data_IF_697828102461
#
_entry.id   IF_697828102461
#
_cell.length_a   1.000
_cell.length_b   1.000
_cell.length_c   1.000
_cell.angle_alpha   90.00
_cell.angle_beta   90.00
_cell.angle_gamma   90.00
#
_symmetry.space_group_name_H-M   'P 1'
#
loop_
_entity.id
_entity.type
_entity.pdbx_description
1 polymer ?
#
# COMPACT_ATOMS: atom_id res chain seq x y z
N UNK A 1 10.94 17.03 -5.26
CA UNK A 1 10.51 16.09 -4.80
C UNK A 1 10.87 15.58 -2.85
N UNK A 2 9.79 15.53 -2.19
CA UNK A 2 10.59 15.04 -0.87
C UNK A 2 11.45 13.98 -0.60
N UNK A 3 12.41 13.72 0.28
CA UNK A 3 13.21 12.50 0.43
C UNK A 3 12.21 11.15 0.98
N UNK A 4 11.16 11.90 1.72
CA UNK A 4 10.16 10.62 1.79
C UNK A 4 9.53 9.94 1.02
N UNK A 5 8.95 11.09 -0.36
CA UNK A 5 8.17 10.35 -1.09
C UNK A 5 9.32 10.04 -2.18
N UNK A 6 10.79 10.02 -2.53
CA UNK A 6 11.54 9.29 -3.33
C UNK A 6 11.83 7.88 -2.58
N UNK A 7 11.69 7.92 -1.24
CA UNK A 7 12.50 6.53 -0.33
C UNK A 7 10.63 5.67 -0.73
N UNK A 8 9.60 6.19 -0.20
CA UNK A 8 8.43 5.40 -0.64
C UNK A 8 8.00 4.69 -2.25
N UNK A 9 8.65 6.09 -3.05
CA UNK A 9 8.51 5.34 -4.17
C UNK A 9 9.51 4.19 -4.67
N UNK A 10 11.29 4.41 -4.18
CA UNK A 10 11.80 3.36 -4.33
C UNK A 10 11.21 1.42 -3.38
N UNK A 11 10.86 1.84 -2.59
CA UNK A 11 10.20 0.95 -1.74
C UNK A 11 9.04 0.15 -2.39
N UNK A 12 8.18 1.25 -2.97
CA UNK A 12 7.14 0.82 -3.78
C UNK A 12 7.63 -0.20 -5.09
N UNK A 13 8.21 0.36 -5.77
CA UNK A 13 8.30 0.09 -6.96
C UNK A 13 9.54 -1.08 -6.46
N UNK A 14 10.72 -1.46 -5.82
CA UNK A 14 11.03 -2.61 -5.13
C UNK A 14 10.34 -3.80 -5.24
N UNK A 15 9.40 -3.80 -4.23
CA UNK A 15 8.09 -4.26 -3.89
C UNK A 15 7.24 -4.95 -5.43
N UNK A 16 6.97 -3.93 -5.63
CA UNK A 16 6.55 -4.05 -6.90
C UNK A 16 7.10 -5.37 -8.24
N UNK A 17 8.41 -4.83 -8.20
CA UNK A 17 9.30 -5.62 -9.31
C UNK A 17 9.52 -6.69 -8.05
N UNK A 18 9.41 -7.10 -6.94
CA UNK A 18 9.96 -8.43 -6.40
C UNK A 18 8.69 -9.25 -7.12
N UNK A 19 7.47 -8.69 -6.77
CA UNK A 19 5.85 -9.17 -6.60
C UNK A 19 5.65 -9.92 -8.30
N UNK A 20 6.64 -9.05 -8.78
CA UNK A 20 6.26 -9.38 -10.42
C UNK A 20 6.94 -10.56 -10.77
N UNK A 21 8.38 -10.12 -10.33
CA UNK A 21 9.59 -11.44 -10.67
C UNK A 21 8.92 -12.89 -9.89
N UNK A 22 8.17 -12.71 -8.62
CA UNK A 22 7.70 -14.20 -8.15
C UNK A 22 6.91 -14.62 -9.09
N UNK A 23 6.09 -13.48 -9.40
CA UNK A 23 4.54 -14.02 -10.67
C UNK A 23 5.20 -14.04 -12.18
N UNK A 24 6.45 -14.16 -12.15
CA UNK A 24 6.90 -14.47 -13.52
C UNK A 24 7.83 -15.89 -13.15
N UNK A 25 8.38 -16.52 -11.91
CA UNK A 25 8.44 -17.66 -11.87
C UNK A 25 9.74 -17.36 -11.62
N UNK A 26 10.29 -16.31 -11.66
CA UNK A 26 12.10 -15.58 -11.58
C UNK A 26 12.36 -16.11 -10.06
N UNK A 27 11.81 -15.84 -9.37
CA UNK A 27 12.22 -15.67 -7.85
C UNK A 27 11.30 -16.62 -7.02
N UNK A 28 11.62 -17.70 -6.22
CA UNK A 28 10.96 -18.03 -5.03
C UNK A 28 10.85 -17.15 -4.36
N UNK A 29 9.35 -16.44 -3.62
CA UNK A 29 9.53 -15.64 -2.60
C UNK A 29 8.69 -16.61 -1.25
N UNK A 30 8.28 -17.64 -1.53
CA UNK A 30 6.53 -18.51 -1.07
C UNK A 30 7.51 -19.24 0.39
N UNK A 31 7.21 -18.98 1.56
CA UNK A 31 7.78 -19.14 2.80
C UNK A 31 8.85 -18.63 3.19
N UNK A 32 9.67 -17.42 2.91
CA UNK A 32 10.55 -16.79 3.37
C UNK A 32 9.90 -16.22 4.57
N UNK A 33 8.93 -15.50 4.83
CA UNK A 33 8.13 -15.06 5.90
C UNK A 33 7.39 -16.43 7.21
N UNK A 34 7.44 -15.89 7.98
CA UNK A 34 6.71 -16.81 9.18
C UNK A 34 5.25 -16.30 8.77
N UNK A 35 4.49 -17.74 8.92
CA UNK A 35 2.82 -17.66 8.45
C UNK A 35 2.08 -16.38 8.83
N UNK A 36 2.06 -15.61 7.82
CA UNK A 36 1.60 -14.39 7.94
C UNK A 36 -0.09 -14.68 7.79
N UNK A 37 -0.52 -14.51 9.03
CA UNK A 37 -2.08 -14.58 8.73
C UNK A 37 -2.66 -13.53 8.02
N UNK A 38 -4.17 -13.76 7.64
CA UNK A 38 -4.48 -12.88 6.95
C UNK A 38 -5.08 -12.15 7.91
N UNK A 39 -5.32 -11.98 9.24
CA UNK A 39 -5.71 -10.89 10.29
C UNK A 39 -4.51 -9.41 9.94
N UNK A 40 -3.31 -10.56 10.08
CA UNK A 40 -2.24 -9.43 10.24
C UNK A 40 -1.63 -8.58 9.00
N UNK A 41 -2.19 -9.22 7.51
CA UNK A 41 -2.58 -8.35 6.39
C UNK A 41 -3.22 -7.22 6.57
N UNK A 42 -4.69 -7.80 7.20
CA UNK A 42 -5.43 -6.35 7.04
C UNK A 42 -5.11 -5.39 8.09
N UNK A 43 -4.74 -5.53 9.51
CA UNK A 43 -4.17 -5.07 10.31
C UNK A 43 -3.43 -4.15 9.62
N UNK A 44 -2.00 -4.11 9.28
CA UNK A 44 -1.22 -4.03 8.14
C UNK A 44 -1.69 -3.31 7.44
N UNK A 45 -3.11 -3.24 6.13
CA UNK A 45 -3.93 -2.37 5.90
C UNK A 45 -4.45 -1.39 6.17
N UNK A 46 -4.73 -1.94 7.66
CA UNK A 46 -5.22 -0.69 8.44
C UNK A 46 -4.73 0.23 8.93
N UNK A 47 -3.58 -0.01 9.46
CA UNK A 47 -2.62 1.21 9.74
C UNK A 47 -1.91 1.72 8.79
N UNK A 48 -1.67 1.14 7.87
CA UNK A 48 -0.89 1.84 6.90
C UNK A 48 -2.29 2.59 5.75
N UNK A 49 -3.50 2.43 5.72
CA UNK A 49 -4.17 3.07 5.01
C UNK A 49 -4.22 4.78 6.01
N UNK A 50 -4.66 4.31 7.52
CA UNK A 50 -4.88 5.43 8.04
C UNK A 50 -3.78 6.39 8.60
N UNK A 51 -2.54 5.85 8.28
CA UNK A 51 -0.96 6.12 8.31
C UNK A 51 -0.61 7.04 7.18
N UNK A 52 -1.08 6.83 5.97
CA UNK A 52 -0.84 7.24 4.44
C UNK A 52 -2.13 8.36 4.47
N UNK A 53 -3.29 8.35 4.73
CA UNK A 53 -4.26 9.14 4.47
C UNK A 53 -3.87 10.89 5.54
N UNK A 54 -3.41 10.60 7.19
CA UNK A 54 -2.69 11.53 8.21
C UNK A 54 -1.32 12.25 7.39
N UNK A 55 -0.67 11.86 6.87
CA UNK A 55 0.75 11.82 6.27
C UNK A 55 0.20 13.05 5.23
N UNK A 56 -0.65 12.00 3.77
CA UNK A 56 -1.05 12.50 3.29
C UNK A 56 -1.43 14.05 3.25
N UNK A 57 -2.34 14.26 4.08
CA UNK A 57 -3.20 15.55 4.77
C UNK A 57 -2.34 16.59 5.13
N UNK A 58 -1.34 16.18 5.90
CA UNK A 58 -0.27 17.07 6.48
C UNK A 58 0.67 17.53 5.76
N UNK A 59 0.91 16.70 4.34
CA UNK A 59 1.96 17.32 3.43
C UNK A 59 1.36 17.85 1.99
N UNK A 60 -0.20 17.63 1.49
CA UNK A 60 -0.39 18.25 0.63
C UNK A 60 -0.20 19.86 0.72
N UNK A 61 -0.91 20.20 1.89
CA UNK A 61 -0.44 21.60 1.95
C UNK A 61 1.03 22.69 1.71
N UNK A 62 2.09 21.75 1.48
CA UNK A 62 3.06 21.76 1.18
C UNK A 62 3.57 21.66 -0.39
N UNK A 63 2.53 20.85 -0.96
CA UNK A 63 3.31 20.67 -2.04
C UNK A 63 2.56 21.31 -3.33
N UNK A 64 2.85 21.88 -4.20
CA UNK A 64 2.65 22.29 -5.53
C UNK A 64 1.03 21.72 -6.28
N UNK A 65 0.35 22.33 -6.57
CA UNK A 65 -0.90 21.62 -7.28
C UNK A 65 -0.66 20.65 -8.18
N UNK A 66 0.52 20.84 -9.00
CA UNK A 66 0.72 19.88 -10.18
C UNK A 66 1.62 18.47 -9.26
N UNK A 67 1.49 18.99 -8.51
CA UNK A 67 3.05 17.27 -7.99
C UNK A 67 1.55 17.21 -7.11
N UNK A 68 0.45 17.30 -6.72
CA UNK A 68 -0.85 16.41 -5.48
C UNK A 68 -1.45 15.42 -6.13
N UNK A 69 -1.92 15.38 -7.12
CA UNK A 69 -2.53 14.23 -7.92
C UNK A 69 -1.19 12.81 -7.78
N UNK A 70 -0.20 13.08 -8.33
CA UNK A 70 0.95 12.24 -8.62
C UNK A 70 1.42 11.35 -7.13
N UNK A 71 1.34 12.70 -5.65
CA UNK A 71 1.42 12.42 -4.41
C UNK A 71 -0.08 11.53 -3.97
N UNK A 72 -0.56 11.64 -4.46
CA UNK A 72 -1.93 11.10 -3.60
C UNK A 72 -1.92 9.91 -4.56
N UNK A 73 -1.52 9.35 -6.06
CA UNK A 73 -1.48 8.12 -6.28
C UNK A 73 -0.39 7.44 -5.61
N UNK A 74 0.70 7.97 -5.39
CA UNK A 74 2.16 7.13 -4.63
C UNK A 74 1.08 6.93 -3.03
N UNK A 75 0.82 7.64 -2.19
CA UNK A 75 0.42 7.69 -0.67
C UNK A 75 -1.22 6.49 -0.84
N UNK A 76 -2.06 6.49 -1.80
CA UNK A 76 -2.86 5.63 -2.36
C UNK A 76 -2.66 4.32 -2.55
N UNK A 77 -2.10 4.26 -3.84
CA UNK A 77 -1.42 3.06 -4.48
C UNK A 77 -0.52 2.40 -4.37
N UNK A 78 0.61 3.36 -4.10
CA UNK A 78 1.91 2.61 -3.68
C UNK A 78 1.83 1.51 -2.11
N UNK A 79 0.94 1.45 -1.70
CA UNK A 79 0.55 0.00 -0.56
C UNK A 79 0.31 -0.98 -1.29
N UNK A 80 -0.33 -1.35 -1.87
CA UNK A 80 -0.91 -2.03 -2.80
C UNK A 80 0.31 -3.14 -3.30
N UNK A 81 1.42 -2.30 -3.88
CA UNK A 81 2.76 -3.37 -3.92
C UNK A 81 3.56 -3.94 -2.99
N UNK A 82 3.07 -3.50 -1.77
CA UNK A 82 3.61 -3.82 -0.47
C UNK A 82 2.61 -4.59 -0.35
N UNK A 83 1.56 -4.80 -0.48
CA UNK A 83 0.44 -6.10 -0.40
C UNK A 83 0.55 -6.85 -0.90
N UNK A 84 0.93 -6.63 -1.92
CA UNK A 84 1.01 -8.25 -3.26
C UNK A 84 2.50 -8.76 -2.73
N UNK A 85 3.19 -7.64 -2.55
CA UNK A 85 4.72 -8.61 -1.72
C UNK A 85 4.29 -9.63 -0.71
N UNK A 86 4.33 -8.87 0.09
CA UNK A 86 3.81 -9.86 1.62
C UNK A 86 3.07 -10.89 1.03
N UNK A 87 2.16 -10.80 0.59
CA UNK A 87 0.97 -11.82 -0.42
C UNK A 87 1.90 -12.94 -0.69
N UNK A 88 2.77 -12.97 -1.46
CA UNK A 88 3.60 -13.44 -2.39
C UNK A 88 4.56 -14.17 -1.32
N UNK A 89 5.36 -13.52 -0.36
CA UNK A 89 6.01 -14.10 0.51
C UNK A 89 5.21 -15.05 1.65
N UNK A 90 4.17 -15.43 2.06
CA UNK A 90 2.95 -16.12 2.55
C UNK A 90 3.27 -17.55 1.97
N UNK A 91 2.67 -18.34 2.83
CA UNK A 91 2.50 -19.86 2.52
C UNK A 91 1.28 -20.26 1.30
N UNK A 92 1.67 -21.28 0.27
CA UNK A 92 1.15 -21.25 -0.95
C UNK A 92 -0.54 -21.73 -0.62
N UNK A 93 -0.81 -22.46 0.65
CA UNK A 93 -2.65 -22.62 0.56
C UNK A 93 -3.01 -21.24 1.29
N UNK A 94 -2.13 -20.40 1.52
CA UNK A 94 -3.33 -18.73 1.43
C UNK A 94 -3.34 -18.11 0.05
N UNK A 95 -2.34 -18.60 -0.77
CA UNK A 95 -3.05 -18.07 -2.04
C UNK A 95 -3.92 -18.92 -2.62
N UNK A 96 -4.28 -20.17 -2.72
CA UNK A 96 -5.23 -21.14 -2.82
C UNK A 96 -6.37 -20.68 -2.53
N UNK A 97 -6.36 -20.14 -1.19
CA UNK A 97 -7.48 -20.02 -0.47
C UNK A 97 -8.52 -18.92 -0.44
N UNK A 98 -7.63 -18.41 -0.76
CA UNK A 98 -8.07 -16.57 -0.73
C UNK A 98 -6.94 -15.78 -1.93
N UNK A 99 -7.02 -15.59 -3.08
CA UNK A 99 -6.11 -15.23 -4.35
C UNK A 99 -6.60 -13.43 -4.09
N UNK A 100 -7.50 -13.11 -3.46
CA UNK A 100 -8.18 -11.71 -3.86
C UNK A 100 -7.85 -10.89 -2.32
N UNK A 101 -7.19 -11.53 -1.57
CA UNK A 101 -6.69 -10.96 -0.42
C UNK A 101 -5.67 -9.40 -0.33
N UNK A 102 -4.87 -9.39 -1.69
CA UNK A 102 -3.99 -8.18 -1.80
C UNK A 102 -5.05 -6.79 -2.26
N UNK A 103 -6.15 -7.36 -3.12
CA UNK A 103 -7.32 -6.57 -3.57
C UNK A 103 -8.30 -5.94 -2.23
N UNK A 104 -8.60 -7.08 -1.23
CA UNK A 104 -9.57 -6.39 -0.26
C UNK A 104 -8.27 -5.24 0.76
N UNK A 105 -6.82 -6.09 0.86
CA UNK A 105 -6.48 -5.32 2.02
C UNK A 105 -6.01 -3.80 1.19
N UNK A 106 -6.49 -3.12 0.25
CA UNK A 106 -6.05 -2.41 -0.75
C UNK A 106 -7.19 -1.42 -0.49
N UNK A 107 -8.38 -2.46 -0.48
CA UNK A 107 -9.46 -1.41 -0.10
C UNK A 107 -9.91 -0.94 0.74
N UNK A 108 -9.66 -1.89 1.96
CA UNK A 108 -9.45 -1.57 3.56
C UNK A 108 -8.41 -0.07 3.43
N UNK A 109 -7.17 0.18 3.28
CA UNK A 109 -6.84 1.21 3.09
C UNK A 109 -6.75 2.17 2.53
N UNK A 110 -7.90 2.06 0.96
CA UNK A 110 -8.38 3.28 0.67
C UNK A 110 -9.50 3.70 1.71
N UNK A 111 -10.05 2.98 2.14
CA UNK A 111 -10.90 3.46 3.29
C UNK A 111 -10.58 4.48 4.27
N UNK A 112 -9.92 3.89 4.68
CA UNK A 112 -9.16 4.25 6.11
C UNK A 112 -7.78 5.47 5.85
N UNK A 113 -7.63 5.41 4.66
CA UNK A 113 -6.85 6.52 3.97
C UNK A 113 -7.84 7.66 3.77
N UNK A 114 -9.27 7.66 2.89
CA UNK A 114 -10.29 8.63 2.55
C UNK A 114 -10.69 9.32 4.08
N UNK A 115 -10.60 8.77 4.98
CA UNK A 115 -11.62 9.21 6.43
C UNK A 115 -10.82 10.57 6.99
N UNK A 116 -8.83 10.69 6.72
CA UNK A 116 -8.46 11.94 7.14
C UNK A 116 -8.85 12.71 5.75
N UNK A 117 -8.53 12.92 5.13
CA UNK A 117 -8.69 13.42 3.82
C UNK A 117 -9.79 14.02 3.86
N UNK A 118 -10.87 13.56 3.60
CA UNK A 118 -12.58 13.75 3.74
C UNK A 118 -12.68 14.84 4.84
N UNK A 119 -12.48 14.34 6.29
CA UNK A 119 -12.56 15.41 7.50
C UNK A 119 -11.84 16.41 7.04
N UNK A 120 -10.92 16.57 6.81
CA UNK A 120 -9.80 18.33 6.68
C UNK A 120 -10.46 18.99 5.22
N UNK A 121 -11.32 18.24 4.30
CA UNK A 121 -11.47 18.86 3.01
C UNK A 121 -13.21 19.37 3.64
N UNK A 122 -13.85 19.06 4.38
CA UNK A 122 -15.14 18.91 4.54
C UNK A 122 -15.03 20.50 5.46
N UNK A 123 -16.35 21.31 5.39
CA UNK A 123 -17.05 21.74 3.62
C UNK A 123 -16.12 21.77 2.35
N UNK A 124 -16.11 21.44 1.61
CA UNK A 124 -15.52 21.50 0.04
C UNK A 124 -15.58 22.99 -0.33
N UNK A 125 -14.85 23.90 0.04
CA UNK A 125 -14.63 25.33 -0.59
C UNK A 125 -14.28 25.38 -1.94
#
# INVERSE_FOLDING_TARGET
>A
MGRLESILGGLYLASALLALLHQLGWVVLTGLLAPLSLQALYTLAVAVGWVSGNVFVRRRKLLPEGLRRRFLALYLLGPFCLYALLFSLGPETLHAVSPLVPVYALGVSCVLFLVPYLLRNWPPR
#
